data_IF_251544614513
#
_entry.id   IF_251544614513
#
_cell.length_a   1.000
_cell.length_b   1.000
_cell.length_c   1.000
_cell.angle_alpha   90.00
_cell.angle_beta   90.00
_cell.angle_gamma   90.00
#
_symmetry.space_group_name_H-M   'P 1'
#
loop_
_entity.id
_entity.type
_entity.pdbx_description
1 polymer ?
#
# COMPACT_ATOMS: atom_id res chain seq x y z
N UNK A 1 40.26 26.84 -0.03
CA UNK A 1 38.78 26.09 -0.59
C UNK A 1 39.23 27.03 -1.34
N UNK A 2 39.37 27.87 -2.39
CA UNK A 2 39.51 27.85 -3.31
C UNK A 2 40.14 27.20 -4.49
N UNK A 3 41.35 26.09 -4.12
CA UNK A 3 42.10 25.69 -5.22
C UNK A 3 41.45 24.90 -5.30
N UNK A 4 40.70 23.64 -4.73
CA UNK A 4 40.00 22.06 -4.57
C UNK A 4 38.96 23.04 -5.64
N UNK A 5 38.00 23.60 -5.43
CA UNK A 5 37.01 24.06 -6.19
C UNK A 5 36.95 24.20 -7.69
N UNK A 6 38.70 25.22 -7.81
CA UNK A 6 39.54 25.19 -9.10
C UNK A 6 39.49 23.98 -9.81
N UNK A 7 40.13 22.94 -9.59
CA UNK A 7 40.50 21.80 -9.63
C UNK A 7 39.23 21.25 -10.27
N UNK A 8 38.11 20.95 -9.30
CA UNK A 8 36.93 20.03 -9.59
C UNK A 8 36.36 20.58 -10.85
N UNK A 9 36.42 22.04 -11.29
CA UNK A 9 36.08 22.76 -12.38
C UNK A 9 36.70 22.62 -13.60
N UNK A 10 38.19 22.49 -13.27
CA UNK A 10 39.20 22.02 -14.36
C UNK A 10 39.11 20.79 -14.66
N UNK A 11 38.93 19.62 -13.85
CA UNK A 11 38.43 18.25 -14.13
C UNK A 11 37.37 17.70 -14.99
N UNK A 12 36.39 18.74 -14.35
CA UNK A 12 35.33 18.70 -14.70
C UNK A 12 34.96 18.75 -16.66
N UNK A 13 36.06 20.22 -17.12
CA UNK A 13 35.73 20.75 -18.41
C UNK A 13 36.59 19.96 -19.41
N UNK A 14 37.42 18.68 -18.69
CA UNK A 14 38.75 18.19 -19.85
C UNK A 14 37.57 16.87 -19.81
N UNK A 15 37.11 16.86 -18.51
CA UNK A 15 36.57 15.18 -18.75
C UNK A 15 35.02 15.21 -19.59
N UNK A 16 34.58 16.46 -19.75
CA UNK A 16 33.71 16.54 -20.98
C UNK A 16 34.21 17.12 -21.90
N UNK A 17 35.78 17.44 -22.51
CA UNK A 17 36.25 17.80 -23.61
C UNK A 17 36.30 15.98 -24.32
N UNK A 18 36.60 14.95 -23.44
CA UNK A 18 37.30 13.61 -23.71
C UNK A 18 36.10 13.19 -24.17
N UNK A 19 35.42 13.06 -23.51
CA UNK A 19 33.31 12.67 -23.65
C UNK A 19 33.04 13.00 -25.22
N UNK A 20 33.89 14.03 -25.67
CA UNK A 20 33.07 14.94 -27.04
C UNK A 20 34.27 13.88 -28.55
N UNK A 21 35.03 13.62 -27.76
CA UNK A 21 36.55 12.96 -28.94
C UNK A 21 35.82 11.20 -29.20
N UNK A 22 35.81 10.60 -27.74
CA UNK A 22 35.64 8.92 -28.15
C UNK A 22 33.92 8.48 -28.02
N UNK A 23 33.32 9.41 -28.07
CA UNK A 23 31.74 9.37 -27.93
C UNK A 23 31.37 8.03 -27.93
N UNK A 24 31.61 6.73 -28.10
CA UNK A 24 30.91 5.45 -28.87
C UNK A 24 31.14 4.68 -27.60
N UNK A 25 32.51 5.02 -27.31
CA UNK A 25 32.93 3.88 -26.34
C UNK A 25 32.77 4.17 -24.74
N UNK A 26 32.59 5.68 -24.45
CA UNK A 26 32.43 6.23 -23.26
C UNK A 26 30.56 6.01 -23.53
N UNK A 27 30.12 6.45 -23.93
CA UNK A 27 28.96 6.68 -23.82
C UNK A 27 28.65 5.00 -23.92
N UNK A 28 29.20 3.81 -24.98
CA UNK A 28 28.52 2.44 -24.01
C UNK A 28 28.86 2.27 -23.14
N UNK A 29 29.83 2.35 -21.99
CA UNK A 29 30.08 2.57 -20.70
C UNK A 29 28.90 2.79 -19.80
N UNK A 30 28.84 3.77 -19.94
CA UNK A 30 28.18 5.58 -19.34
C UNK A 30 26.99 4.37 -19.46
N UNK A 31 25.78 4.00 -20.76
CA UNK A 31 24.83 3.77 -20.70
C UNK A 31 24.94 2.27 -19.41
N UNK A 32 25.73 1.22 -20.04
CA UNK A 32 26.02 0.08 -18.72
C UNK A 32 25.87 0.42 -17.40
N UNK A 33 26.56 1.56 -16.58
CA UNK A 33 26.07 2.03 -15.45
C UNK A 33 24.65 2.89 -15.48
N UNK A 34 24.27 3.69 -16.08
CA UNK A 34 23.03 4.02 -16.20
C UNK A 34 22.02 3.05 -16.06
N UNK A 35 21.77 1.63 -17.15
CA UNK A 35 20.83 0.84 -16.63
C UNK A 35 21.08 0.08 -15.62
N UNK A 36 22.30 -0.02 -15.11
CA UNK A 36 22.27 -0.99 -13.66
C UNK A 36 21.98 -0.29 -12.63
N UNK A 37 22.24 1.24 -12.52
CA UNK A 37 21.81 2.08 -11.62
C UNK A 37 19.87 2.12 -11.75
N UNK A 38 19.67 2.31 -12.84
CA UNK A 38 18.19 2.81 -12.84
C UNK A 38 17.42 1.51 -12.24
N UNK A 39 18.34 -0.03 -13.23
CA UNK A 39 17.27 -1.22 -12.62
C UNK A 39 17.45 -1.91 -10.94
N UNK A 40 18.18 -0.36 -10.62
CA UNK A 40 18.61 -0.84 -8.88
C UNK A 40 18.16 -0.23 -8.52
N UNK A 41 17.96 1.42 -8.51
CA UNK A 41 16.80 1.86 -7.89
C UNK A 41 15.36 1.95 -8.13
N UNK A 42 15.09 1.49 -9.81
CA UNK A 42 13.45 0.73 -9.95
C UNK A 42 13.49 0.27 -9.52
N UNK A 43 13.88 -1.16 -8.87
CA UNK A 43 13.44 -2.61 -8.01
C UNK A 43 13.78 -2.10 -6.71
N UNK A 44 14.28 -1.59 -6.10
CA UNK A 44 13.97 -0.54 -4.76
C UNK A 44 12.58 -0.04 -4.74
N UNK A 45 12.34 1.15 -5.56
CA UNK A 45 11.38 1.64 -5.84
C UNK A 45 9.97 0.66 -5.60
N UNK A 46 10.22 -0.16 -6.41
CA UNK A 46 8.88 -1.17 -6.94
C UNK A 46 8.93 -2.11 -5.83
N UNK A 47 9.57 -2.75 -4.92
CA UNK A 47 9.39 -3.07 -3.64
C UNK A 47 8.67 -2.01 -2.39
N UNK A 48 9.21 -0.54 -2.47
CA UNK A 48 8.33 -0.01 -1.66
C UNK A 48 6.80 -0.02 -2.43
N UNK A 49 6.42 0.31 -3.60
CA UNK A 49 5.29 0.23 -3.65
C UNK A 49 4.35 -1.35 -3.80
N UNK A 50 5.27 -2.36 -3.53
CA UNK A 50 4.57 -3.50 -3.50
C UNK A 50 4.18 -3.79 -1.76
N UNK A 51 5.31 -3.52 -1.30
CA UNK A 51 5.26 -3.31 0.04
C UNK A 51 3.85 -2.16 0.60
N UNK A 52 3.56 -1.04 0.20
CA UNK A 52 2.43 -0.26 0.30
C UNK A 52 1.15 -0.92 0.02
N UNK A 53 1.13 -1.48 -1.15
CA UNK A 53 0.04 -2.16 -1.56
C UNK A 53 -0.58 -3.37 -0.98
N UNK A 54 0.80 -3.96 -0.37
CA UNK A 54 0.27 -5.14 0.73
C UNK A 54 -0.67 -4.89 1.81
N UNK A 55 0.14 -4.07 2.73
CA UNK A 55 -0.48 -3.23 3.56
C UNK A 55 -2.03 -2.79 3.26
N UNK A 56 -1.83 -1.67 2.34
CA UNK A 56 -3.51 -1.54 2.07
C UNK A 56 -4.48 -2.30 1.52
N UNK A 57 -4.05 -3.78 1.11
CA UNK A 57 -5.01 -4.92 0.84
C UNK A 57 -5.20 -5.43 2.47
N UNK A 58 -4.06 -5.33 3.35
CA UNK A 58 -4.21 -5.61 4.52
C UNK A 58 -5.76 -5.29 5.25
N UNK A 59 -5.15 -3.38 5.59
CA UNK A 59 -5.85 -2.89 5.65
C UNK A 59 -7.42 -2.76 5.96
N UNK A 60 -7.66 -3.13 4.04
CA UNK A 60 -8.55 -3.54 3.41
C UNK A 60 -9.80 -4.61 4.36
N UNK A 61 -8.99 -5.63 4.63
CA UNK A 61 -9.57 -7.22 5.32
C UNK A 61 -9.40 -6.94 6.34
N UNK A 62 -8.97 -6.50 7.28
CA UNK A 62 -8.07 -7.15 8.60
C UNK A 62 -8.30 -5.33 9.54
N UNK A 63 -8.53 -4.36 8.67
CA UNK A 63 -8.84 -2.88 9.44
C UNK A 63 -7.21 -2.61 9.49
N UNK A 64 -7.05 -1.06 9.76
CA UNK A 64 -6.09 -0.46 9.76
C UNK A 64 -4.59 -0.70 10.97
N UNK A 65 -3.70 -0.82 11.30
CA UNK A 65 -2.93 -0.84 12.00
C UNK A 65 -3.93 -0.55 13.09
N UNK A 66 -3.72 -1.36 14.51
CA UNK A 66 -3.84 -0.92 15.74
C UNK A 66 -5.14 -1.46 15.99
N UNK A 67 -6.48 -2.02 14.68
CA UNK A 67 -7.53 -2.58 15.08
C UNK A 67 -7.36 -4.11 15.88
N UNK A 68 -8.32 -3.04 17.27
CA UNK A 68 -9.15 -4.47 17.38
C UNK A 68 -9.89 -4.93 17.52
N UNK A 69 -10.29 -6.68 17.41
CA UNK A 69 -11.48 -7.09 17.26
C UNK A 69 -12.01 -8.10 18.59
N UNK A 70 -13.46 -7.53 18.98
CA UNK A 70 -13.82 -8.39 19.99
C UNK A 70 -14.73 -9.35 19.62
N UNK A 71 -14.82 -10.73 19.93
CA UNK A 71 -16.00 -11.53 20.27
C UNK A 71 -16.67 -11.64 21.24
N UNK A 72 -17.69 -11.56 21.38
CA UNK A 72 -18.75 -11.76 22.72
C UNK A 72 -19.77 -12.56 22.55
N UNK A 73 -20.35 -13.21 23.59
CA UNK A 73 -22.08 -13.93 23.35
C UNK A 73 -22.13 -13.44 25.15
N UNK A 74 -23.05 -12.54 25.19
CA UNK A 74 -23.60 -12.99 26.57
C UNK A 74 -24.12 -13.89 27.37
N UNK A 75 -24.45 -14.15 28.50
CA UNK A 75 -25.26 -15.52 29.14
C UNK A 75 -26.96 -14.93 29.11
N UNK A 76 -27.24 -14.23 28.77
CA UNK A 76 -28.44 -14.09 27.88
C UNK A 76 -28.14 -13.65 26.95
N UNK A 77 -28.63 -15.14 26.23
CA UNK A 77 -28.88 -15.02 24.15
C UNK A 77 -29.91 -14.07 23.98
N UNK A 78 -31.14 -13.85 24.89
CA UNK A 78 -31.98 -13.27 24.05
C UNK A 78 -31.82 -12.12 23.24
N UNK A 79 -32.87 -11.49 22.75
CA UNK A 79 -32.66 -10.13 22.20
C UNK A 79 -31.98 -9.04 23.13
N UNK A 80 -33.01 -9.08 24.47
CA UNK A 80 -32.91 -8.00 25.61
C UNK A 80 -31.60 -8.20 26.06
N UNK A 81 -30.88 -9.97 26.21
CA UNK A 81 -28.99 -9.89 26.51
C UNK A 81 -28.37 -9.25 25.62
N UNK A 82 -28.52 -9.56 24.14
CA UNK A 82 -27.86 -8.69 23.25
C UNK A 82 -28.03 -7.16 22.94
N UNK A 83 -29.01 -6.48 23.31
CA UNK A 83 -29.21 -4.71 23.47
C UNK A 83 -28.56 -4.69 24.65
N UNK A 84 -28.71 -5.64 25.59
CA UNK A 84 -27.72 -4.88 26.95
C UNK A 84 -26.35 -5.12 26.35
N UNK A 85 -25.97 -5.90 26.23
CA UNK A 85 -24.51 -5.85 25.29
C UNK A 85 -23.53 -5.12 24.61
N UNK A 86 -24.84 -5.10 23.14
CA UNK A 86 -24.98 -3.81 22.62
C UNK A 86 -24.62 -2.23 23.68
N UNK A 87 -25.21 -1.81 24.46
CA UNK A 87 -25.55 -0.65 25.07
C UNK A 87 -24.29 -0.95 26.13
N UNK A 88 -23.42 -1.92 26.84
CA UNK A 88 -22.31 -2.09 27.82
C UNK A 88 -21.21 -1.87 26.22
N UNK A 89 -21.42 -2.03 25.46
CA UNK A 89 -20.06 -1.22 23.69
C UNK A 89 -19.90 -0.60 23.76
N UNK A 90 -21.29 0.59 24.17
CA UNK A 90 -21.06 2.00 23.32
C UNK A 90 -20.87 2.65 24.85
N UNK A 91 -21.25 2.02 25.88
CA UNK A 91 -20.85 2.49 27.04
C UNK A 91 -19.08 2.92 27.48
N UNK A 92 -18.43 1.65 26.63
CA UNK A 92 -16.87 1.43 26.92
C UNK A 92 -16.46 2.38 26.01
N UNK A 93 -16.90 2.56 24.43
CA UNK A 93 -16.32 3.48 23.35
C UNK A 93 -16.27 4.98 23.64
N UNK A 94 -17.53 5.19 24.69
CA UNK A 94 -17.68 6.47 24.95
C UNK A 94 -16.74 6.59 25.91
N UNK A 95 -16.65 6.05 27.48
CA UNK A 95 -15.59 5.92 28.10
C UNK A 95 -13.97 6.30 27.57
N UNK A 96 -13.76 5.41 26.80
CA UNK A 96 -12.59 5.41 26.58
C UNK A 96 -12.11 6.61 25.23
N UNK A 97 -13.06 7.31 24.90
CA UNK A 97 -12.96 7.76 23.57
C UNK A 97 -12.65 7.06 21.76
N UNK A 98 -13.24 6.17 22.21
CA UNK A 98 -12.89 5.51 20.93
C UNK A 98 -13.96 6.48 19.63
N UNK A 99 -13.88 6.91 18.84
CA UNK A 99 -14.51 7.59 17.67
C UNK A 99 -14.44 6.36 16.65
N UNK A 100 -13.42 5.74 16.42
CA UNK A 100 -13.81 4.30 15.26
C UNK A 100 -13.86 3.44 15.54
N UNK A 101 -15.13 3.07 15.76
CA UNK A 101 -15.85 1.79 15.84
C UNK A 101 -16.80 1.34 15.08
N UNK A 102 -17.00 -0.43 14.72
CA UNK A 102 -18.04 -1.15 14.21
C UNK A 102 -17.97 -2.15 14.60
N UNK A 103 -19.84 -2.42 14.71
CA UNK A 103 -20.30 -3.92 14.37
C UNK A 103 -20.14 -4.28 12.81
N UNK A 104 -19.36 -5.29 12.76
CA UNK A 104 -19.37 -6.36 11.36
C UNK A 104 -19.79 -7.48 11.65
N UNK A 105 -21.30 -7.71 10.42
CA UNK A 105 -21.82 -8.96 10.07
C UNK A 105 -21.63 -9.51 9.15
N UNK A 106 -21.56 -10.65 8.59
CA UNK A 106 -21.64 -11.36 7.37
C UNK A 106 -22.63 -11.78 7.46
N UNK A 107 -23.00 -11.63 6.02
CA UNK A 107 -24.53 -12.39 5.73
C UNK A 107 -24.72 -12.86 4.05
N UNK A 108 -25.99 -13.06 3.78
CA UNK A 108 -26.01 -13.25 2.68
C UNK A 108 -27.54 -12.87 2.14
N UNK A 109 -28.23 -11.97 1.50
CA UNK A 109 -29.19 -12.08 0.81
C UNK A 109 -29.43 -12.12 -0.92
N UNK A 110 -30.72 -12.44 -1.49
CA UNK A 110 -30.89 -12.47 -2.81
C UNK A 110 -31.40 -11.19 -3.34
N UNK A 111 -30.88 -10.51 -4.55
CA UNK A 111 -30.83 -9.30 -4.94
C UNK A 111 -31.69 -9.60 -6.49
N UNK A 112 -32.76 -8.95 -6.72
CA UNK A 112 -33.29 -8.52 -8.38
C UNK A 112 -32.54 -7.93 -9.34
N UNK A 113 -31.65 -8.82 -10.03
CA UNK A 113 -31.30 -7.75 -11.25
C UNK A 113 -31.89 -8.24 -12.70
N UNK A 114 -31.79 -7.40 -13.82
CA UNK A 114 -32.49 -7.42 -14.97
C UNK A 114 -32.20 -8.96 -15.38
N UNK A 115 -31.21 -9.97 -15.07
CA UNK A 115 -31.18 -11.07 -15.25
C UNK A 115 -31.98 -12.37 -14.58
N UNK A 116 -32.46 -11.80 -13.62
CA UNK A 116 -33.08 -12.84 -12.63
C UNK A 116 -32.73 -12.51 -11.07
N UNK A 117 -33.45 -13.17 -10.40
CA UNK A 117 -32.68 -13.19 -9.06
C UNK A 117 -31.13 -13.79 -8.14
N UNK A 118 -30.32 -12.91 -7.90
CA UNK A 118 -28.92 -13.69 -7.62
C UNK A 118 -28.23 -13.67 -6.07
N UNK A 119 -27.71 -14.31 -5.58
CA UNK A 119 -27.25 -14.32 -4.28
C UNK A 119 -26.07 -13.35 -4.17
N UNK A 120 -26.14 -11.97 -3.11
CA UNK A 120 -25.29 -11.01 -3.25
C UNK A 120 -24.48 -11.34 -1.57
N UNK A 121 -23.65 -10.94 -1.19
CA UNK A 121 -22.59 -11.09 0.23
C UNK A 121 -23.20 -9.79 0.78
N UNK A 122 -23.97 -9.82 1.93
CA UNK A 122 -24.08 -8.44 2.45
C UNK A 122 -23.40 -8.43 3.37
N UNK A 123 -22.47 -7.46 3.83
CA UNK A 123 -21.51 -6.99 5.00
C UNK A 123 -22.52 -6.11 5.57
N UNK A 124 -23.07 -6.16 6.88
CA UNK A 124 -23.87 -4.90 7.69
C UNK A 124 -22.41 -4.25 8.82
N UNK A 125 -22.71 -3.01 8.58
CA UNK A 125 -22.08 -2.54 9.13
C UNK A 125 -21.97 -1.27 9.77
N UNK A 126 -20.80 -0.50 10.73
CA UNK A 126 -21.92 0.53 11.28
C UNK A 126 -20.71 2.04 9.96
N UNK A 127 -21.01 2.61 9.77
CA UNK A 127 -20.64 4.76 9.33
C UNK A 127 -19.02 4.59 9.40
N UNK A 128 -18.63 4.65 10.79
CA UNK A 128 -16.52 4.30 10.61
C UNK A 128 -15.85 3.16 10.00
N UNK A 129 -16.44 2.25 9.79
CA UNK A 129 -16.23 0.98 8.93
C UNK A 129 -15.26 1.59 7.60
N UNK A 130 -15.70 1.99 6.79
CA UNK A 130 -15.28 2.30 5.56
C UNK A 130 -13.78 3.51 6.01
N UNK A 131 -13.62 4.12 7.18
CA UNK A 131 -12.25 4.68 7.32
C UNK A 131 -11.30 3.83 7.85
N UNK A 132 -11.98 2.83 9.17
CA UNK A 132 -11.28 1.76 9.51
C UNK A 132 -10.44 1.15 8.70
N UNK A 133 -10.99 0.15 7.57
CA UNK A 133 -10.92 -0.80 6.44
C UNK A 133 -10.88 -0.03 4.53
N UNK A 134 -10.13 1.23 4.70
CA UNK A 134 -10.15 1.51 3.44
C UNK A 134 -10.49 1.92 2.39
N UNK A 135 -11.67 1.86 2.71
CA UNK A 135 -12.59 1.12 1.53
C UNK A 135 -12.69 2.37 0.46
N UNK A 136 -12.60 1.95 -0.69
CA UNK A 136 -12.14 2.59 -2.14
C UNK A 136 -13.06 3.02 -2.66
N UNK A 137 -13.80 4.11 -3.10
CA UNK A 137 -15.38 4.46 -3.37
C UNK A 137 -14.48 5.14 -5.41
N UNK A 138 -15.35 4.26 -5.79
CA UNK A 138 -14.90 4.84 -7.43
C UNK A 138 -16.01 6.08 -7.59
N UNK A 139 -17.22 5.39 -7.50
CA UNK A 139 -18.33 6.13 -7.59
C UNK A 139 -19.21 6.51 -6.85
N UNK A 140 -20.17 7.90 -6.72
CA UNK A 140 -20.87 8.27 -5.12
C UNK A 140 -19.88 8.55 -3.97
N UNK A 141 -20.35 8.06 -2.51
CA UNK A 141 -20.08 8.27 -1.51
C UNK A 141 -19.93 6.98 -0.69
N UNK A 142 -19.41 7.10 0.47
CA UNK A 142 -19.55 6.30 1.37
C UNK A 142 -20.83 6.75 2.20
N UNK A 143 -21.06 5.81 2.86
CA UNK A 143 -22.55 6.20 4.39
C UNK A 143 -22.03 7.85 5.30
N UNK A 144 -23.09 8.43 4.62
CA UNK A 144 -23.11 9.46 5.45
C UNK A 144 -23.88 9.57 7.44
N UNK A 145 -23.75 10.51 7.70
CA UNK A 145 -24.46 10.55 8.93
C UNK A 145 -25.72 10.15 8.89
N UNK A 146 -26.63 11.06 8.38
CA UNK A 146 -27.69 10.95 8.33
C UNK A 146 -28.18 9.54 7.04
N UNK A 147 -27.33 8.65 6.47
CA UNK A 147 -27.79 7.56 6.25
C UNK A 147 -28.65 6.72 7.11
N UNK A 148 -28.57 6.69 8.09
CA UNK A 148 -28.98 5.87 8.81
C UNK A 148 -30.48 6.39 9.44
N UNK A 149 -30.82 7.28 8.77
CA UNK A 149 -32.04 7.05 9.29
C UNK A 149 -33.20 7.65 7.98
N UNK A 150 -32.60 7.23 7.03
CA UNK A 150 -33.27 7.63 5.50
C UNK A 150 -34.78 6.32 6.06
N UNK A 151 -35.54 6.51 5.51
CA UNK A 151 -37.18 5.65 5.10
C UNK A 151 -36.26 4.26 4.06
N UNK A 152 -35.73 4.47 3.04
CA UNK A 152 -34.97 3.44 2.41
C UNK A 152 -33.59 3.20 2.37
N UNK A 153 -33.12 1.98 2.75
CA UNK A 153 -31.92 1.79 3.26
C UNK A 153 -30.85 2.13 2.16
N UNK A 154 -30.14 2.95 2.68
CA UNK A 154 -28.73 2.91 1.50
C UNK A 154 -28.01 2.46 1.56
N UNK A 155 -27.42 1.59 0.30
CA UNK A 155 -26.12 0.53 0.18
C UNK A 155 -25.05 0.67 -0.42
N UNK A 156 -24.31 0.66 -0.34
CA UNK A 156 -22.50 0.88 -1.33
C UNK A 156 -22.97 -0.50 -1.91
N UNK A 157 -22.31 -0.49 -3.04
CA UNK A 157 -22.04 -1.92 -3.61
C UNK A 157 -20.52 -2.10 -4.48
N UNK A 158 -20.26 -3.05 -4.88
CA UNK A 158 -18.96 -3.28 -5.74
C UNK A 158 -19.35 -3.22 -6.77
N UNK A 159 -18.54 -3.17 -7.62
CA UNK A 159 -18.00 -2.55 -9.04
C UNK A 159 -18.51 -4.16 -9.96
N UNK A 160 -18.79 -5.53 -9.22
CA UNK A 160 -18.96 -6.56 -10.18
C UNK A 160 -20.94 -6.26 -10.26
N UNK A 161 -21.25 -5.88 -9.18
CA UNK A 161 -22.42 -5.36 -8.85
C UNK A 161 -23.52 -4.60 -9.85
N UNK A 162 -22.66 -3.67 -9.60
CA UNK A 162 -23.02 -2.61 -10.42
C UNK A 162 -22.84 -2.73 -11.88
N UNK A 163 -22.12 -2.98 -12.48
CA UNK A 163 -21.95 -3.96 -13.97
C UNK A 163 -23.04 -4.70 -14.07
N UNK A 164 -23.31 -5.71 -12.78
CA UNK A 164 -24.52 -6.48 -13.41
C UNK A 164 -26.18 -5.75 -13.14
N UNK A 165 -25.99 -4.77 -12.74
CA UNK A 165 -27.18 -3.97 -12.47
C UNK A 165 -27.08 -3.01 -13.96
N UNK A 166 -25.67 -2.96 -14.89
CA UNK A 166 -26.55 -2.19 -16.28
C UNK A 166 -25.31 -0.70 -15.76
N UNK A 167 -24.40 -0.70 -14.94
CA UNK A 167 -24.14 0.74 -14.76
C UNK A 167 -25.07 1.71 -14.45
N UNK A 168 -25.77 1.77 -13.50
CA UNK A 168 -26.75 2.93 -13.65
C UNK A 168 -26.24 4.19 -13.25
N UNK A 169 -26.55 5.15 -13.82
CA UNK A 169 -26.03 6.62 -12.93
C UNK A 169 -26.30 6.42 -11.49
N UNK A 170 -25.65 7.39 -10.99
CA UNK A 170 -25.60 7.14 -9.94
C UNK A 170 -26.31 8.07 -9.26
N UNK A 171 -26.21 9.59 -10.10
CA UNK A 171 -27.34 10.92 -9.34
C UNK A 171 -28.19 10.70 -9.86
N UNK A 172 -29.10 9.46 -10.40
CA UNK A 172 -30.59 9.43 -10.45
C UNK A 172 -30.86 8.63 -9.31
N UNK A 173 -30.32 7.98 -8.18
CA UNK A 173 -30.30 7.80 -6.86
C UNK A 173 -31.19 5.93 -7.69
N UNK A 174 -30.09 5.23 -8.16
CA UNK A 174 -30.71 4.04 -8.24
C UNK A 174 -31.16 3.14 -7.22
N UNK A 175 -32.10 2.29 -7.57
CA UNK A 175 -32.93 1.28 -6.42
C UNK A 175 -32.33 0.03 -6.71
N UNK A 176 -32.50 -0.52 -5.66
CA UNK A 176 -32.35 -2.34 -5.82
C UNK A 176 -33.48 -3.03 -5.24
N UNK A 177 -33.88 -4.06 -5.69
CA UNK A 177 -35.25 -4.86 -4.80
C UNK A 177 -34.23 -5.66 -4.30
N UNK A 178 -33.82 -5.95 -2.75
CA UNK A 178 -33.35 -7.16 -2.00
C UNK A 178 -34.88 -7.74 -1.38
N UNK A 179 -34.77 -9.22 -2.66
CA UNK A 179 -35.92 -9.85 -2.43
C UNK A 179 -35.67 -10.27 -0.73
N UNK A 180 -34.18 -11.35 -0.45
CA UNK A 180 -33.88 -12.23 0.50
C UNK A 180 -34.44 -11.38 1.96
N UNK A 181 -34.66 -10.09 1.72
CA UNK A 181 -34.74 -8.74 3.08
C UNK A 181 -36.84 -9.01 2.69
N UNK A 182 -37.34 -9.40 2.13
CA UNK A 182 -39.05 -8.88 1.94
C UNK A 182 -39.22 -8.57 0.83
N UNK A 183 -37.96 -8.22 -0.04
CA UNK A 183 -38.46 -7.05 -1.23
C UNK A 183 -38.12 -5.41 -0.86
N UNK A 184 -37.98 -5.38 0.27
CA UNK A 184 -37.13 -4.13 0.46
C UNK A 184 -36.14 -3.33 -0.63
N UNK A 185 -36.79 -2.50 -0.81
CA UNK A 185 -36.18 -1.64 -1.62
C UNK A 185 -35.19 -0.32 -1.29
N UNK A 186 -33.37 -0.91 -1.62
CA UNK A 186 -32.57 0.02 -0.98
C UNK A 186 -31.95 0.78 -2.02
N UNK A 187 -31.41 2.46 -1.81
CA UNK A 187 -30.77 3.59 -2.80
C UNK A 187 -29.47 3.11 -2.78
N UNK A 188 -28.90 2.86 -4.40
CA UNK A 188 -27.33 2.58 -4.05
C UNK A 188 -26.54 4.10 -4.04
N UNK A 189 -26.07 4.59 -2.84
CA UNK A 189 -25.72 5.36 -2.61
C UNK A 189 -24.30 6.11 -2.86
N UNK A 190 -23.53 4.33 -3.44
CA UNK A 190 -22.29 4.35 -3.83
C UNK A 190 -21.65 3.19 -4.55
N UNK A 191 -20.42 2.88 -5.29
CA UNK A 191 -19.72 2.03 -5.55
C UNK A 191 -18.30 1.75 -5.30
N UNK A 192 -17.98 0.78 -4.57
CA UNK A 192 -16.68 0.21 -3.62
C UNK A 192 -15.88 -0.09 -4.79
N UNK A 193 -14.88 -0.15 -4.77
CA UNK A 193 -13.67 -0.99 -5.88
C UNK A 193 -13.45 -1.76 -5.10
N UNK A 194 -13.49 -3.89 -6.07
CA UNK A 194 -12.60 -4.88 -5.68
C UNK A 194 -11.65 -4.83 -6.42
N UNK A 195 -10.74 -5.84 -6.55
CA UNK A 195 -10.29 -6.53 -7.05
C UNK A 195 -10.78 -6.98 -8.62
N UNK A 196 -10.29 -7.22 -9.28
CA UNK A 196 -10.57 -7.95 -10.70
C UNK A 196 -10.69 -9.08 -10.87
N UNK A 197 -10.48 -9.55 -9.89
CA UNK A 197 -10.82 -10.89 -9.42
C UNK A 197 -11.71 -11.27 -8.94
N UNK A 198 -12.20 -10.49 -7.64
CA UNK A 198 -13.15 -10.48 -7.17
C UNK A 198 -14.63 -10.06 -8.07
N UNK A 199 -15.08 -11.09 -8.62
CA UNK A 199 -16.65 -10.97 -9.88
C UNK A 199 -17.73 -11.30 -9.04
N UNK A 200 -17.73 -11.61 -7.56
CA UNK A 200 -18.69 -11.86 -6.79
C UNK A 200 -19.57 -10.78 -6.44
N UNK A 201 -21.04 -10.53 -6.65
CA UNK A 201 -21.56 -9.23 -6.56
C UNK A 201 -21.61 -8.98 -4.97
N UNK A 202 -21.73 -8.19 -4.02
CA UNK A 202 -21.58 -7.77 -2.88
C UNK A 202 -21.85 -6.05 -2.40
N UNK A 203 -22.58 -6.08 -1.14
CA UNK A 203 -22.97 -4.81 -0.80
C UNK A 203 -22.77 -4.51 0.90
N UNK A 204 -22.54 -3.70 1.04
CA UNK A 204 -22.28 -3.10 2.80
C UNK A 204 -24.16 -2.36 2.81
N UNK A 205 -24.60 -2.61 4.02
CA UNK A 205 -25.62 -1.94 4.49
C UNK A 205 -25.32 -1.38 6.31
N UNK A 206 -25.57 -0.32 6.23
CA UNK A 206 -25.91 0.07 7.42
C UNK A 206 -26.85 -1.09 8.86
N UNK A 207 -25.88 -1.24 9.83
CA UNK A 207 -26.01 -1.47 11.05
C UNK A 207 -27.77 -1.11 11.57
N UNK A 208 -28.30 0.39 11.82
CA UNK A 208 -29.19 0.68 12.04
C UNK A 208 -30.52 -0.07 10.39
N UNK A 209 -30.24 0.49 9.57
CA UNK A 209 -31.09 -0.02 8.49
C UNK A 209 -31.10 -1.36 8.64
N UNK A 210 -30.14 -2.33 8.59
CA UNK A 210 -30.52 -4.02 8.89
C UNK A 210 -31.39 -4.03 9.60
N UNK A 211 -31.29 -3.49 10.87
CA UNK A 211 -32.06 -3.47 12.00
C UNK A 211 -33.45 -3.67 11.91
N UNK A 212 -33.89 -2.63 11.23
CA UNK A 212 -35.00 -1.96 11.18
C UNK A 212 -35.75 -3.04 10.10
N UNK A 213 -35.23 -3.70 8.99
CA UNK A 213 -36.23 -4.54 8.34
C UNK A 213 -36.00 -5.83 8.44
N UNK A 214 -35.23 -6.09 9.23
CA UNK A 214 -34.99 -7.84 9.79
C UNK A 214 -35.63 -8.19 10.98
N UNK A 215 -36.01 -9.49 10.65
CA UNK A 215 -36.90 -10.12 12.02
C UNK A 215 -35.91 -10.35 13.60
N UNK A 216 -36.08 -9.62 14.38
CA UNK A 216 -35.05 -9.55 15.85
C UNK A 216 -34.22 -11.15 16.19
N UNK A 217 -34.97 -12.01 15.56
CA UNK A 217 -34.74 -13.20 15.77
C UNK A 217 -33.36 -13.90 15.01
N UNK A 218 -32.97 -13.29 14.14
CA UNK A 218 -31.86 -13.19 12.51
C UNK A 218 -30.98 -12.42 13.51
N UNK A 219 -31.08 -11.06 14.07
CA UNK A 219 -29.88 -10.27 14.64
C UNK A 219 -29.20 -11.47 16.13
N UNK A 220 -30.17 -12.43 16.53
CA UNK A 220 -29.32 -13.31 17.62
C UNK A 220 -28.94 -14.10 17.16
N UNK A 221 -29.04 -14.31 16.12
CA UNK A 221 -28.81 -15.91 15.22
C UNK A 221 -27.26 -15.86 14.69
N UNK A 222 -27.50 -14.82 14.25
CA UNK A 222 -25.92 -14.30 13.86
C UNK A 222 -25.39 -13.00 14.16
N UNK A 223 -24.58 -13.19 15.55
CA UNK A 223 -24.02 -12.02 16.11
C UNK A 223 -23.01 -11.41 15.30
N UNK A 224 -22.87 -9.76 15.77
CA UNK A 224 -21.89 -9.15 14.87
C UNK A 224 -20.49 -9.35 15.62
N UNK A 225 -19.53 -9.56 15.18
CA UNK A 225 -17.99 -9.15 15.76
C UNK A 225 -18.34 -7.29 15.81
N UNK A 226 -17.55 -6.94 16.98
CA UNK A 226 -16.98 -5.43 17.33
C UNK A 226 -15.66 -5.34 17.08
N UNK A 227 -15.07 -4.29 15.85
CA UNK A 227 -13.98 -4.20 15.81
C UNK A 227 -13.84 -2.45 16.43
N UNK A 228 -12.68 -2.07 16.67
CA UNK A 228 -12.02 -0.85 17.55
C UNK A 228 -10.98 -0.24 17.12
N UNK A 229 -11.05 0.90 16.44
CA UNK A 229 -9.72 1.53 16.10
C UNK A 229 -8.82 2.58 16.92
N UNK A 230 -7.77 1.92 17.31
CA UNK A 230 -7.26 2.58 18.76
C UNK A 230 -5.79 3.36 18.40
N UNK A 231 -5.47 3.58 19.20
CA UNK A 231 -3.98 4.14 18.82
C UNK A 231 -2.85 3.44 19.03
N UNK A 232 -2.25 2.83 18.67
CA UNK A 232 -0.84 1.57 18.61
C UNK A 232 -0.45 1.67 19.67
N UNK A 233 0.18 2.41 20.53
CA UNK A 233 0.94 2.32 22.20
C UNK A 233 -0.24 1.86 22.69
N UNK A 234 -1.44 2.53 22.60
CA UNK A 234 -2.47 2.03 24.07
C UNK A 234 -2.92 0.56 23.65
N UNK A 235 -2.82 -0.10 22.57
CA UNK A 235 -3.91 -1.54 22.17
C UNK A 235 -3.69 -2.76 23.41
N UNK A 236 -2.43 -2.96 23.95
CA UNK A 236 -2.40 -4.01 24.78
C UNK A 236 -3.01 -3.55 26.56
N UNK A 237 -3.06 -2.01 26.28
CA UNK A 237 -3.45 -1.51 28.01
C UNK A 237 -5.19 -1.52 27.35
N UNK A 238 -5.72 -1.28 26.44
CA UNK A 238 -6.98 -0.77 25.88
C UNK A 238 -7.83 -2.29 25.88
N UNK A 239 -7.02 -3.48 25.07
CA UNK A 239 -7.45 -4.80 24.90
C UNK A 239 -7.49 -5.35 26.07
N UNK A 240 -7.16 -5.42 27.05
CA UNK A 240 -6.83 -5.70 28.38
C UNK A 240 -7.85 -5.34 29.13
N UNK A 241 -8.04 -4.13 29.31
CA UNK A 241 -9.54 -3.36 29.47
C UNK A 241 -10.63 -3.28 29.20
N UNK A 242 -10.90 -3.10 28.09
CA UNK A 242 -11.93 -3.70 27.58
C UNK A 242 -12.44 -5.10 27.99
N UNK A 243 -11.49 -6.30 27.68
CA UNK A 243 -12.07 -7.44 27.75
C UNK A 243 -12.33 -7.67 29.42
N UNK A 244 -11.64 -7.34 30.25
CA UNK A 244 -12.03 -7.57 31.88
C UNK A 244 -13.46 -6.41 31.68
N UNK A 245 -13.54 -5.39 31.61
CA UNK A 245 -14.92 -4.50 31.33
C UNK A 245 -16.29 -5.40 30.87
N UNK A 246 -16.17 -5.66 29.98
CA UNK A 246 -17.01 -6.37 28.89
C UNK A 246 -17.27 -7.26 29.24
N UNK A 247 -16.42 -8.26 29.67
CA UNK A 247 -16.39 -9.36 30.59
C UNK A 247 -17.31 -9.39 31.83
N UNK A 248 -17.29 -8.46 32.67
CA UNK A 248 -18.14 -8.24 33.54
C UNK A 248 -19.87 -7.16 33.07
N UNK A 249 -19.70 -7.24 31.94
CA UNK A 249 -20.95 -6.95 31.65
C UNK A 249 -22.18 -7.87 31.21
N UNK A 250 -21.49 -8.58 30.47
CA UNK A 250 -22.05 -10.27 29.87
C UNK A 250 -22.88 -10.84 30.37
N UNK A 251 -22.40 -11.16 32.19
CA UNK A 251 -22.94 -12.21 32.69
C UNK A 251 -21.61 -12.67 33.49
N UNK A 252 -22.08 -13.94 34.00
CA UNK A 252 -21.30 -14.79 34.93
C UNK A 252 -20.64 -15.93 33.92
N UNK A 253 -21.83 -16.53 32.80
CA UNK A 253 -21.30 -17.55 32.22
C UNK A 253 -21.15 -17.09 30.61
N UNK A 254 -20.50 -15.62 30.36
CA UNK A 254 -20.88 -14.83 29.41
C UNK A 254 -19.09 -14.80 28.85
N UNK A 255 -19.17 -14.91 27.61
CA UNK A 255 -17.69 -14.85 27.08
C UNK A 255 -17.36 -13.39 26.29
N UNK A 256 -16.09 -13.05 26.46
CA UNK A 256 -15.67 -12.13 25.67
C UNK A 256 -14.29 -12.16 25.77
N UNK A 257 -13.93 -11.77 24.23
CA UNK A 257 -12.46 -12.20 23.35
C UNK A 257 -12.00 -10.86 22.96
N UNK A 258 -11.10 -10.20 23.06
CA UNK A 258 -10.70 -8.81 22.34
C UNK A 258 -9.15 -8.83 22.45
N UNK A 259 -9.05 -9.15 20.84
CA UNK A 259 -7.94 -9.55 20.12
C UNK A 259 -7.07 -8.40 19.21
N UNK A 260 -6.11 -8.16 19.33
CA UNK A 260 -5.14 -7.50 18.18
C UNK A 260 -5.18 -8.18 16.49
N UNK A 261 -6.24 -8.25 15.67
CA UNK A 261 -6.31 -8.70 14.50
C UNK A 261 -6.02 -8.05 12.97
N UNK A 262 -5.44 -6.74 13.33
CA UNK A 262 -4.64 -6.38 12.09
C UNK A 262 -3.54 -6.83 11.72
N UNK A 263 -3.19 -6.81 10.55
CA UNK A 263 -1.75 -7.88 10.21
C UNK A 263 -0.62 -7.37 10.86
N UNK A 264 -0.12 -6.33 11.55
CA UNK A 264 0.95 -5.96 12.72
C UNK A 264 0.26 -6.75 13.67
N UNK A 265 -0.38 -7.93 13.76
CA UNK A 265 -0.15 -8.56 14.85
C UNK A 265 0.22 -9.89 14.93
N UNK A 266 0.62 -10.38 13.33
CA UNK A 266 0.93 -11.93 12.70
C UNK A 266 1.62 -11.76 12.18
N UNK A 267 2.47 -10.83 11.77
CA UNK A 267 3.78 -10.24 10.55
C UNK A 267 4.32 -8.71 11.52
N UNK A 268 5.25 -9.30 11.86
CA UNK A 268 6.90 -8.59 12.56
C UNK A 268 7.37 -7.59 11.34
N UNK A 269 7.25 -8.13 10.01
CA UNK A 269 7.39 -7.24 8.70
C UNK A 269 7.05 -8.48 7.43
N UNK A 270 5.76 -8.17 7.49
CA UNK A 270 5.68 -9.49 6.08
C UNK A 270 6.09 -8.97 4.75
N UNK A 271 7.22 -8.03 4.79
CA UNK A 271 7.92 -7.73 3.15
C UNK A 271 8.98 -7.80 3.13
N UNK A 272 9.92 -8.62 4.69
CA UNK A 272 11.49 -8.56 5.07
C UNK A 272 11.63 -9.77 3.58
N UNK A 273 11.19 -10.56 3.36
CA UNK A 273 11.42 -11.42 2.30
C UNK A 273 11.08 -11.06 0.99
N UNK A 274 10.59 -10.32 0.80
CA UNK A 274 10.31 -9.30 -0.39
C UNK A 274 11.82 -8.26 -0.92
N UNK A 275 12.17 -7.80 0.91
CA UNK A 275 13.07 -6.74 0.82
C UNK A 275 14.69 -7.39 0.76
N UNK A 276 14.97 -8.70 1.29
CA UNK A 276 16.19 -9.77 1.33
C UNK A 276 16.01 -10.25 -0.61
N UNK A 277 14.87 -10.63 -0.74
CA UNK A 277 14.85 -10.67 -2.20
C UNK A 277 15.32 -9.78 -3.41
N UNK A 278 15.02 -8.47 -2.88
CA UNK A 278 15.12 -7.35 -3.77
C UNK A 278 16.64 -6.56 -3.98
N UNK A 279 17.38 -7.03 -2.36
CA UNK A 279 18.95 -6.65 -2.45
C UNK A 279 19.52 -8.02 -2.84
N UNK A 280 19.21 -9.26 -2.72
CA UNK A 280 20.20 -10.49 -3.86
C UNK A 280 19.97 -9.77 -4.84
N UNK A 281 18.98 -9.66 -5.49
CA UNK A 281 18.75 -9.24 -7.34
C UNK A 281 19.69 -7.75 -7.19
N UNK A 282 19.16 -6.76 -6.65
CA UNK A 282 20.37 -5.69 -6.44
C UNK A 282 21.48 -5.65 -6.57
N UNK A 283 21.81 -6.64 -5.79
CA UNK A 283 23.39 -7.14 -5.54
C UNK A 283 24.15 -7.75 -6.56
N UNK A 284 23.48 -8.96 -7.19
CA UNK A 284 23.59 -9.56 -8.91
C UNK A 284 23.93 -8.19 -9.38
N UNK A 285 22.84 -7.31 -9.69
CA UNK A 285 22.89 -6.27 -11.03
C UNK A 285 24.16 -5.82 -10.66
N UNK A 286 24.25 -5.16 -9.54
CA UNK A 286 25.21 -4.60 -9.11
C UNK A 286 26.66 -4.98 -9.31
N UNK A 287 26.82 -6.17 -9.06
CA UNK A 287 28.32 -7.10 -9.28
C UNK A 287 28.53 -7.32 -11.30
N UNK A 288 27.36 -7.39 -11.63
CA UNK A 288 27.26 -7.69 -13.41
C UNK A 288 27.72 -6.23 -13.93
N UNK A 289 27.06 -5.38 -13.88
CA UNK A 289 27.11 -3.41 -13.94
C UNK A 289 28.59 -3.45 -13.45
N UNK A 290 29.69 -4.00 -11.94
CA UNK A 290 30.89 -4.04 -11.95
C UNK A 290 31.70 -4.02 -12.56
N UNK A 291 31.70 -5.70 -12.98
CA UNK A 291 32.24 -6.36 -14.01
C UNK A 291 32.26 -5.94 -15.19
N UNK A 292 31.23 -5.49 -15.22
CA UNK A 292 31.37 -4.53 -17.32
C UNK A 292 32.15 -3.27 -17.45
N UNK A 293 32.35 -2.66 -15.81
CA UNK A 293 33.02 -1.53 -15.61
C UNK A 293 34.34 -1.81 -15.65
N UNK A 294 34.93 -2.95 -14.93
CA UNK A 294 36.35 -3.72 -14.80
C UNK A 294 36.88 -3.41 -15.55
N UNK A 295 36.42 -4.49 -17.37
CA UNK A 295 36.63 -5.04 -18.56
C UNK A 295 37.09 -4.11 -19.12
N UNK A 296 36.04 -2.80 -19.09
CA UNK A 296 35.80 -1.34 -20.25
C UNK A 296 37.34 -0.33 -19.68
N UNK A 297 37.25 -0.57 -18.14
CA UNK A 297 38.74 0.26 -17.55
C UNK A 297 39.97 -0.25 -17.86
N UNK A 298 40.30 -2.07 -17.92
CA UNK A 298 41.58 -2.63 -17.78
C UNK A 298 41.79 -2.05 -19.38
N UNK A 299 40.99 -2.27 -20.58
CA UNK A 299 40.88 -2.19 -21.95
C UNK A 299 41.07 -0.37 -22.18
N UNK A 300 40.42 0.60 -21.64
CA UNK A 300 41.35 2.13 -21.17
C UNK A 300 42.97 2.37 -20.99
N UNK A 301 42.87 1.52 -19.80
CA UNK A 301 44.41 1.92 -19.26
C UNK A 301 45.48 1.38 -20.24
N UNK A 302 44.97 0.15 -21.10
CA UNK A 302 46.22 -0.02 -22.29
C UNK A 302 46.03 0.36 -22.97
N UNK A 303 45.05 1.34 -23.62
CA UNK A 303 45.50 2.30 -24.27
C UNK A 303 45.82 3.71 -24.04
N UNK A 304 45.96 3.72 -22.86
CA UNK A 304 46.57 5.53 -22.44
C UNK A 304 47.96 5.44 -21.66
N UNK A 305 48.60 3.68 -21.98
CA UNK A 305 49.71 3.36 -21.28
C UNK A 305 50.96 4.53 -21.68
N UNK A 306 50.94 4.74 -23.09
CA UNK A 306 51.81 6.07 -23.61
C UNK A 306 51.87 7.33 -23.29
N UNK A 307 50.52 7.76 -23.39
CA UNK A 307 49.90 8.86 -22.33
C UNK A 307 50.02 9.23 -20.52
N UNK A 308 50.13 8.02 -20.15
CA UNK A 308 50.67 8.22 -18.88
C UNK A 308 52.46 8.22 -19.03
N UNK A 309 53.05 6.71 -19.58
CA UNK A 309 54.26 6.97 -19.68
C UNK A 309 54.67 8.84 -20.16
N UNK A 310 54.25 9.60 -21.18
CA UNK A 310 54.90 11.11 -21.78
C UNK A 310 54.65 12.12 -20.26
N UNK A 311 53.49 11.42 -19.72
CA UNK A 311 52.89 12.82 -18.33
C UNK A 311 53.85 12.78 -17.39
N UNK A 312 54.52 11.19 -17.37
CA UNK A 312 55.65 10.71 -15.92
C UNK A 312 57.14 11.20 -16.89
N UNK A 313 57.11 11.27 -17.63
CA UNK A 313 58.66 11.77 -18.28
C UNK A 313 58.53 13.41 -18.02
N UNK A 314 57.82 14.35 -18.11
CA UNK A 314 57.64 15.21 -17.91
C UNK A 314 57.47 15.71 -15.93
N UNK A 315 57.65 14.85 -15.54
CA UNK A 315 57.93 14.84 -13.77
C UNK A 315 56.38 15.12 -13.14
N UNK A 316 55.21 14.11 -13.34
CA UNK A 316 54.25 13.85 -13.00
C UNK A 316 54.73 13.02 -11.84
N UNK A 317 54.28 13.17 -10.75
CA UNK A 317 54.07 11.54 -9.99
C UNK A 317 52.92 10.76 -9.99
N UNK A 318 53.44 9.30 -9.95
CA UNK A 318 52.29 8.49 -10.19
C UNK A 318 51.43 8.62 -9.36
N UNK A 319 50.86 9.17 -8.66
CA UNK A 319 49.83 9.85 -7.37
C UNK A 319 49.00 10.56 -8.16
N UNK A 320 49.44 11.63 -8.11
CA UNK A 320 49.39 12.41 -9.43
C UNK A 320 47.58 12.07 -10.53
N UNK A 321 48.76 11.09 -11.69
CA UNK A 321 48.06 10.49 -12.15
C UNK A 321 46.99 9.76 -12.00
N UNK A 322 47.32 9.08 -11.17
CA UNK A 322 46.28 7.72 -10.73
C UNK A 322 44.88 8.62 -10.27
N UNK A 323 45.11 9.94 -9.34
CA UNK A 323 43.81 10.57 -9.03
C UNK A 323 43.17 11.18 -10.16
N UNK A 324 43.67 11.68 -10.95
CA UNK A 324 43.31 12.12 -11.97
C UNK A 324 42.40 11.02 -12.89
N UNK A 325 42.74 9.87 -13.21
CA UNK A 325 42.38 9.27 -14.13
C UNK A 325 41.13 8.56 -13.43
N UNK A 326 41.58 8.11 -11.94
CA UNK A 326 40.05 7.50 -10.96
C UNK A 326 38.85 8.86 -11.20
N UNK A 327 39.35 10.18 -10.55
CA UNK A 327 38.57 11.20 -11.03
C UNK A 327 37.43 11.10 -12.23
N UNK A 328 38.11 11.31 -13.22
CA UNK A 328 37.44 11.42 -14.18
C UNK A 328 36.58 10.16 -14.29
N UNK A 329 36.85 8.92 -13.71
CA UNK A 329 36.07 7.59 -14.27
C UNK A 329 34.67 7.84 -12.90
N UNK A 330 34.81 8.55 -11.82
CA UNK A 330 33.75 9.16 -11.03
C UNK A 330 33.16 9.85 -11.53
N UNK A 331 33.40 10.93 -11.79
CA UNK A 331 32.76 11.72 -12.78
C UNK A 331 31.88 11.53 -13.61
N UNK A 332 32.33 10.71 -14.59
CA UNK A 332 31.39 10.03 -15.63
C UNK A 332 30.51 8.78 -14.75
N UNK A 333 30.58 8.27 -13.97
CA UNK A 333 29.75 7.21 -13.23
C UNK A 333 28.53 8.06 -12.55
N UNK A 334 28.98 9.04 -11.78
CA UNK A 334 28.50 9.98 -11.16
C UNK A 334 27.33 10.15 -12.00
N UNK A 335 27.59 10.85 -13.52
CA UNK A 335 26.72 11.82 -14.25
C UNK A 335 26.00 10.32 -14.82
N UNK A 336 26.19 9.36 -15.46
CA UNK A 336 25.32 8.38 -15.20
C UNK A 336 24.35 7.54 -14.58
N UNK A 337 25.19 7.67 -12.78
CA UNK A 337 23.90 7.09 -12.34
C UNK A 337 22.94 8.26 -11.61
N UNK A 338 23.13 9.45 -12.31
CA UNK A 338 21.55 10.60 -12.18
C UNK A 338 21.02 10.22 -13.43
N UNK A 339 21.23 9.93 -14.79
CA UNK A 339 20.84 9.95 -15.28
C UNK A 339 19.80 8.22 -15.31
N UNK A 340 20.87 7.55 -14.34
CA UNK A 340 19.76 6.07 -14.48
C UNK A 340 19.09 6.23 -13.02
N UNK A 341 19.27 6.97 -12.10
CA UNK A 341 17.76 7.56 -11.13
C UNK A 341 16.64 7.79 -11.77
N UNK A 342 16.91 9.27 -12.50
CA UNK A 342 15.57 9.65 -13.73
C UNK A 342 15.01 9.14 -14.71
N UNK A 343 15.74 7.94 -15.04
CA UNK A 343 15.15 7.11 -15.72
C UNK A 343 14.32 5.79 -15.24
N UNK A 344 14.87 5.59 -13.84
CA UNK A 344 13.88 4.81 -12.63
C UNK A 344 13.28 5.61 -12.23
N UNK A 345 12.76 6.94 -12.06
CA UNK A 345 12.20 7.60 -11.42
C UNK A 345 10.53 8.14 -12.94
N UNK A 346 11.08 8.26 -13.84
CA UNK A 346 10.04 7.99 -14.94
C UNK A 346 9.43 6.77 -15.49
N UNK A 347 10.39 5.55 -14.80
CA UNK A 347 9.27 4.37 -15.51
C UNK A 347 8.51 4.12 -14.16
N UNK A 348 8.90 3.93 -12.62
CA UNK A 348 8.25 3.75 -11.34
C UNK A 348 6.73 4.68 -11.78
N UNK A 349 7.12 5.78 -12.33
CA UNK A 349 6.08 6.79 -11.89
C UNK A 349 5.23 6.63 -13.33
N UNK A 350 5.19 6.12 -14.54
CA UNK A 350 4.28 5.63 -15.37
C UNK A 350 2.92 4.70 -15.05
N UNK A 351 2.02 5.45 -15.59
CA UNK A 351 0.78 4.73 -15.25
C UNK A 351 0.50 3.66 -15.83
N UNK A 352 0.81 2.74 -16.54
CA UNK A 352 1.39 1.57 -16.80
C UNK A 352 1.92 0.45 -16.06
N UNK A 353 3.11 0.91 -15.06
CA UNK A 353 3.61 0.37 -14.48
C UNK A 353 3.38 0.35 -12.86
N UNK A 354 2.66 1.60 -12.88
CA UNK A 354 2.02 1.87 -11.21
C UNK A 354 0.85 1.00 -11.46
N UNK A 355 0.00 0.79 -12.47
CA UNK A 355 -1.51 -0.04 -12.39
C UNK A 355 -0.78 -1.95 -12.50
N UNK A 356 0.33 -1.99 -13.33
CA UNK A 356 0.74 -3.48 -13.12
C UNK A 356 0.71 -3.87 -11.42
N UNK A 357 1.39 -3.16 -11.03
CA UNK A 357 2.28 -3.43 -9.84
C UNK A 357 1.16 -3.54 -8.81
N UNK A 358 0.55 -2.20 -8.76
CA UNK A 358 -0.76 -2.19 -8.06
C UNK A 358 -2.04 -2.89 -8.00
N UNK A 359 -2.34 -3.08 -9.18
CA UNK A 359 -3.50 -3.97 -9.50
C UNK A 359 -4.61 -2.77 -9.61
N UNK A 360 -4.48 -1.22 -9.44
CA UNK A 360 -4.80 -0.22 -9.31
C UNK A 360 -5.57 -0.09 -8.03
N UNK A 361 -4.93 -1.37 -6.91
CA UNK A 361 -5.88 -1.01 -5.39
C UNK A 361 -4.95 0.16 -4.28
N UNK A 362 -4.00 0.32 -4.75
CA UNK A 362 -3.26 1.37 -3.63
C UNK A 362 -3.65 2.47 -4.48
N UNK A 363 -4.09 3.47 -2.86
CA UNK A 363 -4.63 4.91 -3.02
C UNK A 363 -3.71 5.54 -2.93
N UNK A 364 -2.71 5.39 -2.55
CA UNK A 364 -1.73 5.91 -2.02
C UNK A 364 -0.30 5.76 -2.19
N UNK A 365 -0.15 6.25 -3.72
CA UNK A 365 1.11 6.16 -4.07
C UNK A 365 2.34 6.69 -3.28
N UNK A 366 3.32 5.98 -2.34
CA UNK A 366 4.64 6.15 -1.89
C UNK A 366 5.29 7.41 -3.08
N UNK A 367 5.87 8.15 -2.24
CA UNK A 367 6.62 8.98 -3.63
C UNK A 367 7.82 8.29 -3.70
N UNK A 368 8.81 8.53 -4.87
CA UNK A 368 10.09 7.43 -5.00
C UNK A 368 10.63 7.95 -4.08
N UNK A 369 11.44 6.43 -3.21
CA UNK A 369 11.90 6.86 -2.17
C UNK A 369 13.49 7.17 -2.50
N UNK A 370 13.49 8.26 -1.77
CA UNK A 370 15.02 9.07 -1.42
C UNK A 370 16.06 7.93 -1.32
N UNK A 371 15.83 6.89 -0.46
CA UNK A 371 16.90 5.76 0.10
C UNK A 371 17.33 4.89 -0.89
N UNK A 372 16.44 4.97 -2.84
CA UNK A 372 16.47 4.36 -3.53
C UNK A 372 17.51 5.02 -4.46
N UNK A 373 17.18 6.42 -4.15
CA UNK A 373 17.86 7.33 -5.65
C UNK A 373 19.42 7.73 -4.62
N UNK A 374 19.53 7.82 -3.29
CA UNK A 374 20.65 7.63 -2.85
C UNK A 374 21.42 6.40 -2.84
N UNK A 375 20.99 5.23 -3.18
CA UNK A 375 21.74 4.18 -2.90
C UNK A 375 22.62 3.78 -4.60
N UNK A 376 21.66 4.36 -5.17
CA UNK A 376 22.18 3.97 -6.81
C UNK A 376 23.29 4.92 -7.20
N UNK A 377 23.17 6.06 -6.25
CA UNK A 377 24.12 6.98 -6.67
C UNK A 377 25.68 6.59 -5.90
N UNK A 378 25.31 6.42 -4.47
CA UNK A 378 26.62 5.75 -4.24
C UNK A 378 27.19 4.46 -4.69
N UNK A 379 26.08 3.53 -5.10
CA UNK A 379 26.53 2.83 -6.18
C UNK A 379 27.58 2.68 -7.32
N UNK A 380 27.10 4.45 -8.26
CA UNK A 380 27.54 4.64 -9.18
C UNK A 380 28.83 5.32 -8.74
N UNK A 381 28.61 5.89 -7.91
CA UNK A 381 30.39 6.01 -7.09
C UNK A 381 31.67 4.95 -6.62
N UNK A 382 30.90 3.98 -6.09
CA UNK A 382 31.57 3.02 -5.53
C UNK A 382 31.90 1.89 -6.83
N UNK A 383 31.49 1.73 -7.56
CA UNK A 383 32.05 0.83 -8.93
C UNK A 383 32.90 1.71 -9.79
#
# INVERSE_FOLDING_TARGET
MGGVLATLVGSLAEAWQEVRIHKGRVLLSLVGVAVAVCALSGSVAMSDIAQQGTIEQAERSSGRAATLTMGMSPSDTSTAGWQQADQAWFDVLDRYEIAYATRVRWDQTSVQFPEGVQDVSLQVVDQPYGEMHRTLIDHGTWFGVDDSDRLAPAVVINTAMWQSLGSPDLATHPQVTIAGLGGTEAVVVGVYRTSAWDTWPSMYMLTANFASIVDPSRLVSSPPQYEMWVPEPLVRELSNRIQAEMTASVGATGFVSVDRTDWGAYMDDPTAILRIVTLVIGGIILLLGALGLVNIALVTVRQRIREIGIRRSFGATSNRVFFAVMMESVVATVVAGIVGVILAVLIVNSPMVSDLVSGGLVSDMPPFPASAAVFGLVVATVV
#
